data_IF_780140133069
#
_entry.id   IF_780140133069
#
_cell.length_a   1.000
_cell.length_b   1.000
_cell.length_c   1.000
_cell.angle_alpha   90.00
_cell.angle_beta   90.00
_cell.angle_gamma   90.00
#
_symmetry.space_group_name_H-M   'P 1'
#
loop_
_entity.id
_entity.type
_entity.pdbx_description
1 polymer ?
#
# COMPACT_ATOMS: atom_id res chain seq x y z
N UNK A 1 -6.82 8.94 32.41
CA UNK A 1 -6.11 8.68 31.03
C UNK A 1 -6.93 9.33 29.59
N UNK A 2 -6.73 10.62 29.20
CA UNK A 2 -7.03 11.62 28.77
C UNK A 2 -7.28 11.35 26.66
N UNK A 3 -8.00 10.42 26.28
CA UNK A 3 -8.41 9.83 24.94
C UNK A 3 -8.01 11.31 24.39
N UNK A 4 -6.91 11.30 23.47
CA UNK A 4 -6.22 12.34 22.78
C UNK A 4 -7.24 12.27 21.50
N UNK A 5 -8.12 13.21 21.31
CA UNK A 5 -8.86 13.19 20.12
C UNK A 5 -7.92 13.62 18.84
N UNK A 6 -7.99 12.86 17.65
CA UNK A 6 -7.33 12.68 16.70
C UNK A 6 -8.36 13.82 16.07
N UNK A 7 -7.50 15.07 15.56
CA UNK A 7 -8.22 15.76 14.17
C UNK A 7 -8.85 14.97 12.95
N UNK A 8 -9.44 15.48 12.41
CA UNK A 8 -10.52 14.95 11.28
C UNK A 8 -9.26 14.79 9.96
N UNK A 9 -8.45 14.67 9.94
CA UNK A 9 -7.41 14.18 8.63
C UNK A 9 -7.66 13.39 8.32
N UNK A 10 -7.98 13.10 7.15
CA UNK A 10 -8.46 12.05 6.16
C UNK A 10 -7.13 10.75 6.62
N UNK A 11 -7.37 9.53 7.37
CA UNK A 11 -6.61 8.62 7.56
C UNK A 11 -5.84 8.15 6.39
N UNK A 12 -4.39 7.60 6.75
CA UNK A 12 -3.54 6.93 5.82
C UNK A 12 -4.05 6.18 5.32
N UNK A 13 -5.36 5.33 6.16
CA UNK A 13 -6.13 4.12 5.24
C UNK A 13 -7.09 4.11 4.29
N UNK A 14 -8.35 5.34 4.97
CA UNK A 14 -9.07 6.12 3.83
C UNK A 14 -8.24 6.27 2.62
N UNK A 15 -7.02 7.02 2.76
CA UNK A 15 -6.09 7.42 1.39
C UNK A 15 -5.60 6.02 0.69
N UNK A 16 -5.23 5.01 1.13
CA UNK A 16 -4.92 3.97 0.59
C UNK A 16 -6.30 3.25 0.37
N UNK A 17 -7.47 3.33 0.85
CA UNK A 17 -8.56 2.30 0.69
C UNK A 17 -9.16 2.95 -1.15
N UNK A 18 -9.35 4.35 -1.11
CA UNK A 18 -9.60 4.96 -2.09
C UNK A 18 -8.72 4.45 -3.43
N UNK A 19 -7.69 4.66 -3.03
CA UNK A 19 -6.78 4.59 -4.44
C UNK A 19 -7.37 2.84 -4.84
N UNK A 20 -6.94 2.04 -4.13
CA UNK A 20 -7.50 0.85 -4.20
C UNK A 20 -8.96 0.98 -5.04
N UNK A 21 -9.57 1.11 -4.79
CA UNK A 21 -11.35 1.36 -5.10
C UNK A 21 -11.23 2.14 -6.60
N UNK A 22 -10.44 3.38 -6.94
CA UNK A 22 -10.19 3.64 -7.96
C UNK A 22 -9.45 2.50 -8.50
N UNK A 23 -8.77 1.72 -8.85
CA UNK A 23 -8.47 0.99 -9.31
C UNK A 23 -9.01 -0.42 -10.04
N UNK A 24 -9.87 -0.40 -9.32
CA UNK A 24 -10.85 -1.49 -9.39
C UNK A 24 -11.87 -1.02 -10.38
N UNK A 25 -12.07 0.10 -9.84
CA UNK A 25 -13.05 1.01 -11.08
C UNK A 25 -12.59 0.90 -12.54
N UNK A 26 -11.29 1.12 -12.61
CA UNK A 26 -10.37 1.20 -13.89
C UNK A 26 -10.44 -0.50 -14.54
N UNK A 27 -11.01 -1.55 -13.80
CA UNK A 27 -11.01 -3.10 -14.16
C UNK A 27 -9.82 -3.62 -13.83
N UNK A 28 -8.85 -3.01 -13.32
CA UNK A 28 -7.45 -3.98 -12.74
C UNK A 28 -7.94 -4.53 -11.46
N UNK A 29 -6.80 -5.83 -11.17
CA UNK A 29 -6.27 -6.21 -9.85
C UNK A 29 -5.40 -5.90 -9.13
N UNK A 30 -5.29 -4.80 -8.45
CA UNK A 30 -4.39 -4.29 -7.85
C UNK A 30 -2.66 -5.30 -7.82
N UNK A 31 -3.53 -5.92 -6.23
CA UNK A 31 -2.75 -7.27 -6.06
C UNK A 31 -2.16 -8.07 -6.84
N UNK A 32 -2.57 -8.43 -7.86
CA UNK A 32 -2.11 -9.82 -9.22
C UNK A 32 -1.42 -8.60 -9.82
N UNK A 33 0.05 -8.68 -9.67
CA UNK A 33 1.00 -8.88 -10.61
C UNK A 33 1.46 -9.68 -11.69
N UNK A 34 1.53 -9.81 -12.97
CA UNK A 34 1.69 -10.77 -13.77
C UNK A 34 3.24 -11.10 -13.55
N UNK A 35 3.81 -11.62 -12.12
CA UNK A 35 4.99 -12.15 -12.45
C UNK A 35 5.48 -13.60 -12.41
N UNK A 36 5.89 -13.99 -14.14
CA UNK A 36 6.44 -14.69 -14.58
C UNK A 36 8.06 -14.34 -14.69
N UNK A 37 8.74 -15.32 -13.65
CA UNK A 37 10.44 -15.44 -14.01
C UNK A 37 11.27 -14.41 -13.53
N UNK A 38 10.60 -13.10 -12.51
CA UNK A 38 12.18 -12.42 -11.84
C UNK A 38 11.48 -12.57 -10.36
N UNK A 39 12.80 -12.84 -9.53
CA UNK A 39 12.29 -12.71 -8.37
C UNK A 39 12.11 -11.46 -7.61
N UNK A 40 10.72 -11.50 -7.02
CA UNK A 40 10.19 -10.71 -6.83
C UNK A 40 10.82 -9.88 -5.30
N UNK A 41 11.69 -9.27 -5.32
CA UNK A 41 12.52 -8.88 -4.19
C UNK A 41 10.86 -7.27 -3.07
N UNK A 42 10.84 -7.80 -1.93
CA UNK A 42 9.85 -6.71 -1.19
C UNK A 42 10.70 -5.55 -0.84
N UNK A 43 9.67 -3.92 -1.00
CA UNK A 43 10.87 -3.14 -1.00
C UNK A 43 11.28 -2.72 0.14
N UNK A 44 12.10 -2.43 0.69
CA UNK A 44 13.21 -2.15 1.70
C UNK A 44 12.91 -0.50 2.03
N UNK A 45 12.71 -0.60 3.30
CA UNK A 45 13.06 0.41 4.56
C UNK A 45 14.36 0.83 4.36
N UNK A 46 15.10 2.16 4.84
CA UNK A 46 16.15 2.46 4.66
C UNK A 46 17.05 1.72 5.66
N UNK A 47 16.87 0.99 6.92
CA UNK A 47 18.00 0.04 7.19
C UNK A 47 17.81 -1.14 6.59
N UNK A 48 17.63 -1.09 4.75
CA UNK A 48 17.66 -2.73 4.38
C UNK A 48 16.74 -3.49 5.05
N UNK A 49 15.61 -3.32 5.53
CA UNK A 49 14.71 -4.80 6.16
C UNK A 49 13.92 -4.60 5.59
N UNK A 50 12.55 -5.67 5.02
CA UNK A 50 11.42 -5.74 4.19
C UNK A 50 10.70 -4.90 4.62
N UNK A 51 9.52 -4.06 4.17
CA UNK A 51 8.38 -3.93 4.76
C UNK A 51 7.57 -5.23 4.64
N UNK A 52 6.34 -5.04 5.35
CA UNK A 52 5.39 -6.29 5.61
C UNK A 52 3.88 -5.86 5.58
N UNK A 53 3.34 -6.96 4.94
CA UNK A 53 1.69 -6.20 4.63
C UNK A 53 1.40 -5.16 4.28
N UNK A 54 0.00 -4.43 4.53
CA UNK A 54 -0.68 -3.75 3.75
C UNK A 54 0.68 -2.50 2.95
N UNK A 55 1.76 -2.46 3.52
CA UNK A 55 2.95 -1.09 2.72
C UNK A 55 3.54 -2.15 2.05
N UNK A 56 3.69 -3.12 1.88
CA UNK A 56 4.62 -4.11 0.73
C UNK A 56 3.74 -3.70 -0.07
N UNK A 57 1.97 -3.45 0.06
CA UNK A 57 1.22 -3.64 -1.83
C UNK A 57 1.13 -1.72 -1.85
N UNK A 58 1.01 -1.30 -1.02
CA UNK A 58 1.20 -0.02 -1.04
C UNK A 58 2.21 0.36 -2.02
N UNK A 59 3.32 0.13 -1.36
CA UNK A 59 4.71 0.63 -2.15
C UNK A 59 4.83 -0.06 -3.63
N UNK A 60 4.73 -0.80 -3.73
CA UNK A 60 4.58 -1.85 -4.97
C UNK A 60 3.54 -0.77 -6.11
N UNK A 61 2.11 -0.25 -5.15
CA UNK A 61 1.08 0.53 -6.12
C UNK A 61 1.78 1.40 -6.57
N UNK A 62 2.40 2.32 -5.92
CA UNK A 62 2.93 3.93 -5.97
C UNK A 62 4.39 3.84 -6.99
N UNK A 63 5.09 3.06 -6.78
CA UNK A 63 5.84 2.35 -7.76
C UNK A 63 5.66 2.28 -9.00
N UNK A 64 4.70 1.58 -8.93
CA UNK A 64 4.03 1.42 -10.89
C UNK A 64 3.66 2.91 -11.62
#
# INVERSE_FOLDING_TARGET
>A
MTKSRRTASTSPAERITAAIIEKLEQGTKPWVKPWRGVPVSRPLRSCGTPYRGMNTFWLWMVAD
#
